data_IF_260319275538
#
_entry.id   IF_260319275538
#
_cell.length_a   1.000
_cell.length_b   1.000
_cell.length_c   1.000
_cell.angle_alpha   90.00
_cell.angle_beta   90.00
_cell.angle_gamma   90.00
#
_symmetry.space_group_name_H-M   'P 1'
#
loop_
_entity.id
_entity.type
_entity.pdbx_description
1 polymer ?
#
# COMPACT_ATOMS: atom_id res chain seq x y z
N UNK A 1 -15.51 0.60 -21.19
CA UNK A 1 -15.24 -0.35 -20.00
C UNK A 1 -15.83 0.59 -19.01
N UNK A 2 -17.14 0.69 -18.54
CA UNK A 2 -17.45 1.95 -18.42
C UNK A 2 -19.03 1.01 -17.42
N UNK A 3 -19.39 0.08 -17.51
CA UNK A 3 -20.40 -0.05 -16.68
C UNK A 3 -20.21 -1.06 -15.58
N UNK A 4 -19.04 -1.88 -15.44
CA UNK A 4 -18.79 -2.43 -14.21
C UNK A 4 -17.95 -2.00 -13.67
N UNK A 5 -17.32 -1.04 -13.71
CA UNK A 5 -16.72 0.39 -13.30
C UNK A 5 -17.97 0.83 -12.67
N UNK A 6 -18.69 1.45 -13.23
CA UNK A 6 -19.77 2.11 -12.50
C UNK A 6 -20.63 1.54 -11.17
N UNK A 7 -21.17 0.36 -11.38
CA UNK A 7 -21.56 -0.82 -10.76
C UNK A 7 -21.14 -0.93 -9.58
N UNK A 8 -19.40 -0.96 -9.39
CA UNK A 8 -18.43 -1.00 -8.49
C UNK A 8 -18.55 -0.05 -7.55
N UNK A 9 -17.77 0.99 -8.33
CA UNK A 9 -17.83 2.34 -7.74
C UNK A 9 -18.98 2.76 -6.77
N UNK A 10 -20.64 2.39 -7.13
CA UNK A 10 -21.46 2.23 -6.78
C UNK A 10 -21.94 1.38 -5.71
N UNK A 11 -21.44 0.38 -5.75
CA UNK A 11 -21.14 -0.72 -4.57
C UNK A 11 -20.23 -0.05 -3.10
N UNK A 12 -18.95 0.71 -3.80
CA UNK A 12 -18.40 0.25 -2.79
C UNK A 12 -18.60 2.15 -1.92
N UNK A 13 -19.06 2.77 -2.68
CA UNK A 13 -19.91 4.33 -1.65
C UNK A 13 -21.19 3.82 -0.44
N UNK A 14 -21.78 2.64 -1.00
CA UNK A 14 -22.84 2.27 -0.73
C UNK A 14 -22.26 0.83 0.78
N UNK A 15 -21.29 0.30 0.56
CA UNK A 15 -20.68 -0.45 1.65
C UNK A 15 -20.37 0.41 2.36
N UNK A 16 -19.46 1.22 2.11
CA UNK A 16 -18.47 2.33 3.32
C UNK A 16 -19.66 3.28 3.30
N UNK A 17 -20.61 3.74 3.56
CA UNK A 17 -21.11 4.83 3.80
C UNK A 17 -20.41 6.22 3.19
N UNK A 18 -19.76 5.91 2.85
CA UNK A 18 -19.12 7.18 2.23
C UNK A 18 -19.89 8.20 0.71
N UNK A 19 -20.29 9.60 1.38
CA UNK A 19 -20.64 10.40 -0.28
C UNK A 19 -19.50 10.61 -1.12
N UNK A 20 -20.08 10.95 -1.83
CA UNK A 20 -19.67 11.30 -3.41
C UNK A 20 -18.76 12.70 -3.30
N UNK A 21 -19.21 13.45 -2.32
CA UNK A 21 -18.19 14.89 -2.02
C UNK A 21 -16.99 14.18 -1.01
N UNK A 22 -17.21 13.42 -0.06
CA UNK A 22 -16.16 12.59 1.01
C UNK A 22 -15.25 11.92 -0.27
N UNK A 23 -15.04 11.09 -1.03
CA UNK A 23 -14.48 10.13 -2.09
C UNK A 23 -13.62 11.87 -2.77
N UNK A 24 -14.25 12.70 -3.40
CA UNK A 24 -13.85 13.42 -4.67
C UNK A 24 -13.02 14.38 -3.54
N UNK A 25 -12.97 14.81 -2.32
CA UNK A 25 -12.00 15.41 -1.38
C UNK A 25 -10.75 14.18 -0.90
N UNK A 26 -10.69 13.05 -0.78
CA UNK A 26 -9.70 11.87 -0.75
C UNK A 26 -8.73 11.75 -1.91
N UNK A 27 -9.51 12.05 -2.91
CA UNK A 27 -8.89 12.17 -4.06
C UNK A 27 -8.24 13.06 -4.96
N UNK A 28 -8.96 14.34 -4.26
CA UNK A 28 -8.13 15.42 -4.69
C UNK A 28 -8.86 15.84 -6.07
N UNK A 29 -10.27 15.48 -6.19
CA UNK A 29 -10.89 15.86 -7.42
C UNK A 29 -12.66 16.68 -7.34
N UNK A 30 -12.41 17.29 -8.01
CA UNK A 30 -14.24 18.27 -8.17
C UNK A 30 -15.01 17.14 -8.01
N UNK A 31 -16.03 17.16 -6.90
CA UNK A 31 -17.41 16.18 -7.05
C UNK A 31 -18.12 16.66 -8.05
N UNK A 32 -18.19 17.14 -9.13
CA UNK A 32 -18.27 16.81 -10.91
C UNK A 32 -18.19 15.60 -11.23
N UNK A 33 -16.38 15.20 -11.24
CA UNK A 33 -16.27 13.82 -11.93
C UNK A 33 -16.56 13.15 -11.36
N UNK A 34 -16.90 12.73 -9.94
CA UNK A 34 -17.44 12.01 -9.31
C UNK A 34 -18.95 11.73 -9.78
N UNK A 35 -19.59 12.51 -9.97
CA UNK A 35 -21.10 12.69 -10.43
C UNK A 35 -20.92 11.76 -11.33
N UNK A 36 -19.93 12.91 -12.61
CA UNK A 36 -20.20 11.96 -13.83
C UNK A 36 -19.38 10.60 -14.28
N UNK A 37 -19.05 9.71 -13.29
CA UNK A 37 -18.45 8.49 -13.23
C UNK A 37 -19.53 7.46 -12.61
N UNK A 38 -20.51 8.17 -11.98
CA UNK A 38 -21.51 7.54 -11.27
C UNK A 38 -23.19 7.55 -12.46
N UNK A 39 -23.06 9.02 -13.11
CA UNK A 39 -24.18 9.10 -13.69
C UNK A 39 -23.93 9.04 -15.17
N UNK A 40 -23.11 9.32 -15.96
CA UNK A 40 -22.21 9.20 -17.44
C UNK A 40 -22.36 8.43 -17.94
N UNK A 41 -23.20 7.41 -19.00
CA UNK A 41 -22.74 6.28 -19.89
C UNK A 41 -21.43 6.51 -20.52
N UNK A 42 -21.55 7.17 -20.69
CA UNK A 42 -19.81 7.86 -22.21
C UNK A 42 -18.54 8.45 -21.06
N UNK A 43 -19.01 8.46 -20.38
CA UNK A 43 -18.28 9.08 -19.16
C UNK A 43 -16.70 7.84 -18.79
N UNK A 44 -15.67 7.56 -19.15
CA UNK A 44 -15.01 6.01 -19.18
C UNK A 44 -13.67 7.17 -17.55
N UNK A 45 -13.40 6.49 -16.61
CA UNK A 45 -12.34 6.88 -15.60
C UNK A 45 -10.76 6.58 -16.58
N UNK A 46 -10.06 7.90 -16.50
CA UNK A 46 -8.52 7.75 -16.46
C UNK A 46 -8.25 6.25 -15.98
N UNK A 47 -7.05 5.67 -16.26
CA UNK A 47 -6.68 4.44 -15.30
C UNK A 47 -6.16 5.22 -13.76
N UNK A 48 -5.16 5.92 -14.13
CA UNK A 48 -4.93 6.76 -13.06
C UNK A 48 -6.27 7.10 -11.77
N UNK A 49 -6.81 7.68 -12.38
CA UNK A 49 -8.20 7.83 -11.72
C UNK A 49 -8.60 6.57 -10.89
N UNK A 50 -9.00 5.21 -11.45
CA UNK A 50 -9.33 3.94 -11.19
C UNK A 50 -8.32 3.49 -9.70
N UNK A 51 -6.53 3.66 -9.89
CA UNK A 51 -5.94 3.48 -9.33
C UNK A 51 -5.94 4.12 -8.21
N UNK A 52 -5.97 5.39 -8.00
CA UNK A 52 -6.34 5.92 -6.78
C UNK A 52 -7.41 6.11 -6.19
N UNK A 53 -8.78 5.49 -6.83
CA UNK A 53 -9.89 5.18 -6.61
C UNK A 53 -9.57 3.62 -5.60
N UNK A 54 -9.23 2.78 -6.18
CA UNK A 54 -8.72 1.55 -6.09
C UNK A 54 -7.88 1.17 -4.89
N UNK A 55 -6.97 1.83 -4.60
CA UNK A 55 -6.09 2.41 -3.38
C UNK A 55 -7.29 2.70 -2.19
N UNK A 56 -7.63 3.75 -2.48
CA UNK A 56 -8.93 4.73 -1.38
C UNK A 56 -9.43 3.29 -0.56
N UNK A 57 -9.94 2.23 -1.22
CA UNK A 57 -10.95 1.51 -0.90
C UNK A 57 -10.60 0.08 -0.73
N UNK A 58 -8.67 0.53 -0.76
CA UNK A 58 -8.08 -1.21 -0.46
C UNK A 58 -8.62 -2.36 -1.68
N UNK A 59 -9.34 -1.74 -2.90
CA UNK A 59 -9.62 -2.75 -4.00
C UNK A 59 -8.85 -3.15 -5.52
N UNK A 60 -8.55 -4.17 -6.16
CA UNK A 60 -7.53 -4.34 -7.08
C UNK A 60 -7.98 -3.07 -7.79
N UNK A 61 -7.39 -1.96 -8.81
CA UNK A 61 -7.95 -2.03 -9.93
C UNK A 61 -8.42 -2.39 -11.39
N UNK A 62 -7.89 -3.95 -11.48
CA UNK A 62 -7.97 -4.51 -12.22
C UNK A 62 -9.61 -4.90 -12.36
N UNK A 63 -10.16 -5.42 -10.63
CA UNK A 63 -11.35 -5.81 -10.53
C UNK A 63 -12.16 -4.42 -10.74
N UNK A 64 -11.93 -3.16 -10.20
CA UNK A 64 -12.75 -1.72 -9.96
C UNK A 64 -13.09 -1.56 -11.73
N UNK A 65 -11.87 -1.63 -12.65
CA UNK A 65 -12.17 -1.74 -13.73
C UNK A 65 -13.12 -2.51 -14.69
N UNK A 66 -12.98 -3.32 -14.72
CA UNK A 66 -14.18 -4.49 -14.96
C UNK A 66 -13.21 -6.03 -15.63
N UNK A 67 -12.15 -5.72 -15.15
CA UNK A 67 -11.15 -6.81 -15.85
C UNK A 67 -10.84 -8.35 -15.33
N UNK A 68 -11.20 -8.25 -14.21
CA UNK A 68 -11.22 -9.47 -13.33
C UNK A 68 -12.66 -9.05 -12.53
N UNK A 69 -13.33 -10.55 -11.80
CA UNK A 69 -14.14 -10.42 -10.98
C UNK A 69 -13.86 -10.60 -9.53
N UNK A 70 -12.64 -11.15 -9.49
CA UNK A 70 -12.10 -11.20 -8.55
C UNK A 70 -11.88 -9.87 -7.78
N UNK A 71 -12.51 -10.03 -6.21
CA UNK A 71 -12.14 -8.48 -5.59
C UNK A 71 -11.03 -8.66 -4.84
N UNK A 72 -9.69 -8.43 -4.95
CA UNK A 72 -8.75 -8.38 -4.10
C UNK A 72 -8.22 -7.07 -3.59
N UNK A 73 -7.86 -7.10 -2.59
CA UNK A 73 -6.66 -6.27 -1.72
C UNK A 73 -6.22 -4.86 -2.78
N UNK A 74 -6.11 -3.82 -2.47
CA UNK A 74 -4.86 -3.10 -3.07
C UNK A 74 -3.62 -3.57 -3.02
N UNK A 75 -2.47 -4.24 -3.65
CA UNK A 75 -1.23 -4.57 -3.10
C UNK A 75 -0.47 -3.24 -3.42
N UNK A 76 -0.25 -2.74 -1.80
CA UNK A 76 0.51 -1.44 -1.89
C UNK A 76 1.98 -2.74 -1.57
N UNK A 77 2.65 -2.23 -2.32
CA UNK A 77 4.37 -2.59 -1.71
C UNK A 77 4.47 -4.06 -1.10
N UNK A 78 4.42 -5.59 -1.66
CA UNK A 78 4.77 -6.53 -1.02
C UNK A 78 5.87 -6.68 -0.27
N UNK A 79 6.00 -6.84 0.72
CA UNK A 79 7.49 -7.02 1.67
C UNK A 79 8.46 -7.29 1.16
N UNK A 80 8.08 -8.00 -0.87
CA UNK A 80 9.13 -8.58 -1.31
C UNK A 80 9.71 -7.10 -1.97
N UNK A 81 8.83 -6.40 -2.45
CA UNK A 81 9.08 -4.99 -3.24
C UNK A 81 10.27 -3.82 -2.49
N UNK A 82 9.75 -4.09 -0.63
CA UNK A 82 10.70 -3.33 0.11
C UNK A 82 11.91 -4.55 -0.26
N UNK A 83 11.75 -5.42 0.00
CA UNK A 83 13.26 -6.13 -0.13
C UNK A 83 14.11 -6.54 -1.06
N UNK A 84 13.68 -6.05 -2.46
CA UNK A 84 14.47 -5.96 -3.35
C UNK A 84 15.07 -4.25 -3.50
N UNK A 85 14.23 -3.55 -2.65
CA UNK A 85 14.85 -2.17 -2.57
C UNK A 85 15.80 -2.10 -1.50
N UNK A 86 16.01 -2.57 -0.59
CA UNK A 86 17.03 -2.81 0.23
C UNK A 86 18.56 -3.02 -0.26
N UNK A 87 19.59 -2.70 0.35
CA UNK A 87 21.08 -2.77 0.48
C UNK A 87 20.83 -4.08 1.01
N UNK A 88 22.28 -4.92 0.58
CA UNK A 88 22.65 -6.15 1.22
C UNK A 88 22.51 -6.07 2.59
N UNK A 89 22.83 -5.10 3.00
CA UNK A 89 23.04 -5.00 4.69
C UNK A 89 22.10 -4.76 5.54
N UNK A 90 21.23 -4.05 4.79
CA UNK A 90 18.79 -4.09 5.07
C UNK A 90 18.59 -5.34 4.72
N UNK A 91 19.07 -6.07 3.97
CA UNK A 91 18.33 -7.48 3.63
C UNK A 91 18.91 -8.40 4.88
N UNK A 92 20.24 -8.44 4.77
CA UNK A 92 19.97 -9.23 6.30
C UNK A 92 19.63 -9.07 7.60
N UNK A 93 19.75 -7.53 7.95
CA UNK A 93 19.14 -6.96 8.99
C UNK A 93 17.79 -7.33 9.33
N UNK A 94 16.64 -7.18 7.84
CA UNK A 94 15.52 -7.71 7.69
C UNK A 94 15.24 -9.48 7.82
N UNK A 95 15.86 -10.06 7.53
CA UNK A 95 16.18 -11.64 7.53
C UNK A 95 16.38 -11.70 9.39
N UNK A 96 17.17 -11.32 9.95
CA UNK A 96 17.83 -11.95 11.12
C UNK A 96 16.24 -11.00 11.64
N UNK A 97 15.42 -9.96 11.84
CA UNK A 97 14.40 -9.87 12.18
C UNK A 97 13.02 -10.46 11.70
N UNK A 98 13.16 -11.33 10.82
CA UNK A 98 12.13 -12.11 10.60
C UNK A 98 12.32 -13.51 11.54
N UNK A 99 13.35 -14.14 11.13
CA UNK A 99 14.07 -15.08 12.45
C UNK A 99 13.39 -14.91 13.91
N UNK A 100 13.59 -13.50 14.08
CA UNK A 100 13.66 -13.26 15.71
C UNK A 100 12.12 -13.18 15.77
N UNK A 101 11.16 -13.07 14.97
CA UNK A 101 9.66 -12.99 15.37
C UNK A 101 9.11 -14.35 15.17
N UNK A 102 10.14 -14.72 13.92
CA UNK A 102 9.16 -16.23 14.38
C UNK A 102 9.72 -17.18 15.62
N UNK A 103 10.83 -17.29 16.27
CA UNK A 103 11.49 -17.50 17.09
C UNK A 103 10.32 -16.91 18.25
N UNK A 104 10.18 -15.90 18.50
CA UNK A 104 9.38 -15.08 19.52
C UNK A 104 7.64 -15.65 19.57
N UNK A 105 7.21 -15.81 18.34
CA UNK A 105 6.22 -16.48 18.44
C UNK A 105 5.27 -17.82 19.19
N UNK A 106 6.87 -18.66 18.28
CA UNK A 106 7.00 -20.00 18.80
C UNK A 106 6.93 -19.94 20.21
N UNK A 107 8.07 -19.12 20.83
CA UNK A 107 8.07 -18.75 22.51
C UNK A 107 7.14 -18.61 23.43
N UNK A 108 6.06 -17.82 22.67
CA UNK A 108 4.54 -17.07 23.49
C UNK A 108 3.72 -18.27 23.35
N UNK A 109 3.72 -19.46 22.51
CA UNK A 109 3.34 -20.41 22.62
C UNK A 109 3.55 -21.61 24.09
N UNK A 110 4.89 -21.73 24.09
CA UNK A 110 6.01 -22.27 25.26
C UNK A 110 6.66 -21.48 25.89
N UNK A 111 5.53 -20.86 27.08
CA UNK A 111 6.43 -20.12 27.63
C UNK A 111 7.47 -20.49 28.73
N UNK A 112 8.78 -19.53 28.28
CA UNK A 112 10.07 -20.03 28.66
C UNK A 112 11.24 -18.52 28.13
N UNK A 113 10.88 -17.55 28.77
CA UNK A 113 12.41 -16.26 28.08
C UNK A 113 13.53 -16.75 27.34
N UNK A 114 14.05 -16.44 26.57
CA UNK A 114 15.33 -16.35 25.57
C UNK A 114 15.61 -14.56 25.84
N UNK A 115 16.53 -14.49 26.36
CA UNK A 115 17.13 -12.91 26.05
C UNK A 115 17.80 -12.32 25.14
N UNK A 116 17.25 -11.85 23.84
CA UNK A 116 17.87 -11.18 23.03
C UNK A 116 19.60 -10.69 23.24
N UNK A 117 20.13 -11.40 21.94
CA UNK A 117 21.76 -10.87 21.97
C UNK A 117 21.85 -9.28 21.52
N UNK A 118 22.96 -8.76 21.70
CA UNK A 118 22.69 -7.15 21.51
C UNK A 118 23.04 -7.20 20.39
N UNK A 119 22.12 -6.34 19.15
CA UNK A 119 22.27 -5.69 17.78
C UNK A 119 23.62 -5.28 17.66
N UNK A 120 24.22 -5.57 16.37
CA UNK A 120 26.05 -5.03 16.13
C UNK A 120 25.47 -3.37 16.00
N UNK A 121 26.89 -2.51 16.62
CA UNK A 121 26.51 -0.87 16.43
C UNK A 121 26.80 -0.66 15.41
N UNK A 122 25.62 0.08 14.96
CA UNK A 122 25.72 0.92 13.50
C UNK A 122 27.34 1.31 13.78
N UNK A 123 28.32 1.42 12.59
CA UNK A 123 29.31 1.66 12.28
C UNK A 123 29.01 3.30 11.99
N UNK A 124 29.84 4.31 12.88
CA UNK A 124 29.68 5.67 12.77
C UNK A 124 29.64 6.34 11.01
N UNK A 125 29.12 6.95 10.63
CA UNK A 125 29.26 7.36 9.37
C UNK A 125 30.51 8.11 9.32
N UNK A 126 31.42 7.61 8.00
CA UNK A 126 32.46 7.88 7.95
C UNK A 126 32.57 9.65 7.79
N UNK A 127 33.93 10.09 8.40
CA UNK A 127 33.86 11.22 8.47
C UNK A 127 34.18 12.15 6.90
N UNK A 128 32.88 12.77 6.42
CA UNK A 128 32.91 13.68 5.45
C UNK A 128 34.34 14.07 5.50
N UNK A 129 35.43 14.58 4.49
CA UNK A 129 36.41 14.75 4.05
C UNK A 129 36.23 16.60 4.71
N UNK A 130 37.11 17.35 5.04
CA UNK A 130 37.11 18.68 5.39
C UNK A 130 37.76 19.07 4.17
N UNK A 131 36.71 20.26 3.80
CA UNK A 131 36.66 21.14 2.75
C UNK A 131 37.73 21.94 3.08
N UNK A 132 39.15 21.59 2.63
CA UNK A 132 40.13 22.77 2.50
C UNK A 132 39.52 23.41 1.86
N UNK A 133 39.28 24.81 2.03
CA UNK A 133 39.16 26.39 1.47
C UNK A 133 40.64 26.91 1.41
N UNK A 134 40.91 26.89 -0.34
CA UNK A 134 42.08 27.28 -0.54
C UNK A 134 41.53 29.11 -0.59
#
# INVERSE_FOLDING_TARGET
>A
MNQKFRTRLRQLLDETGQSQRSLARALGVSGSVISKYLSDPNKDALFHNVAKIAQHFDVSPEWLGGMTDERTPFKQGDITSIYFRLSSFGKEELYHYGQYLLSRESVEEEGGGYAPRPLPRRPAPASEPEVITV
#
